data_IF_787230885517
#
_entry.id   IF_787230885517
#
_cell.length_a   1.000
_cell.length_b   1.000
_cell.length_c   1.000
_cell.angle_alpha   90.00
_cell.angle_beta   90.00
_cell.angle_gamma   90.00
#
_symmetry.space_group_name_H-M   'P 1'
#
loop_
_entity.id
_entity.type
_entity.pdbx_description
1 polymer ?
#
# COMPACT_ATOMS: atom_id res chain seq x y z
N UNK A 1 -6.94 -8.96 -7.59
CA UNK A 1 -7.16 -7.95 -6.10
C UNK A 1 -7.21 -8.79 -4.86
N UNK A 2 -8.30 -9.84 -4.87
CA UNK A 2 -8.62 -10.49 -3.66
C UNK A 2 -7.76 -11.13 -2.61
N UNK A 3 -6.43 -11.40 -3.28
CA UNK A 3 -5.24 -12.19 -2.83
C UNK A 3 -4.26 -11.54 -1.84
N UNK A 4 -4.56 -9.58 -2.32
CA UNK A 4 -3.46 -8.72 -1.20
C UNK A 4 -3.83 -8.63 -0.12
N UNK A 5 -2.79 -8.37 0.51
CA UNK A 5 -3.01 -8.31 2.25
C UNK A 5 -3.34 -6.68 2.00
N UNK A 6 -3.61 -6.31 1.39
CA UNK A 6 -3.63 -4.48 1.58
C UNK A 6 -4.70 -4.39 1.10
N UNK A 7 -5.91 -5.76 0.16
CA UNK A 7 -7.11 -5.39 -0.13
C UNK A 7 -7.49 -5.69 0.91
N UNK A 8 -7.18 -7.27 1.69
CA UNK A 8 -8.26 -7.59 2.80
C UNK A 8 -8.16 -6.76 4.05
N UNK A 9 -6.67 -6.05 4.31
CA UNK A 9 -7.00 -4.87 5.23
C UNK A 9 -8.09 -4.16 5.28
N UNK A 10 -8.04 -3.17 4.15
CA UNK A 10 -8.76 -2.42 3.62
C UNK A 10 -10.41 -2.89 4.24
N UNK A 11 -10.70 -3.99 3.35
CA UNK A 11 -12.21 -4.49 3.82
C UNK A 11 -12.14 -4.35 4.82
N UNK A 12 -11.01 -4.70 6.00
CA UNK A 12 -11.61 -5.23 7.73
C UNK A 12 -11.44 -3.57 7.88
N UNK A 13 -10.25 -2.55 7.91
CA UNK A 13 -10.89 -1.44 8.28
C UNK A 13 -12.48 -0.71 8.07
N UNK A 14 -12.59 -0.99 6.73
CA UNK A 14 -14.03 -0.72 6.71
C UNK A 14 -15.33 -1.33 7.50
N UNK A 15 -14.93 -2.29 8.17
CA UNK A 15 -15.75 -3.03 8.96
C UNK A 15 -15.54 -2.64 10.58
N UNK A 16 -14.67 -1.63 10.83
CA UNK A 16 -14.22 -1.61 12.52
C UNK A 16 -14.89 -0.38 12.98
N UNK A 17 -15.52 0.54 12.10
CA UNK A 17 -16.36 2.04 12.28
C UNK A 17 -14.63 2.74 12.16
N UNK A 18 -15.06 4.10 13.09
CA UNK A 18 -14.43 5.39 12.81
C UNK A 18 -12.73 4.84 13.38
N UNK A 19 -11.79 4.95 12.37
CA UNK A 19 -9.95 5.27 13.21
C UNK A 19 -8.98 5.75 12.22
N UNK A 20 -8.44 6.06 12.95
CA UNK A 20 -7.24 6.78 12.38
C UNK A 20 -6.35 5.98 11.73
N UNK A 21 -5.95 6.41 10.30
CA UNK A 21 -4.80 5.10 9.79
C UNK A 21 -3.74 6.53 9.21
N UNK A 22 -2.40 6.31 9.75
CA UNK A 22 -1.39 6.46 8.92
C UNK A 22 -0.40 5.75 8.66
N UNK A 23 0.75 5.82 7.74
CA UNK A 23 1.66 4.87 6.73
C UNK A 23 2.87 5.29 7.35
N UNK A 24 3.65 4.28 7.91
CA UNK A 24 4.96 4.11 8.20
C UNK A 24 5.91 3.81 7.24
N UNK A 25 7.07 4.34 6.97
CA UNK A 25 7.85 3.78 6.26
C UNK A 25 9.15 3.27 6.77
N UNK A 26 8.72 1.67 6.58
CA UNK A 26 10.11 0.45 7.53
C UNK A 26 9.25 0.71 8.79
N UNK A 27 9.32 -0.87 9.02
CA UNK A 27 8.68 -2.01 10.40
C UNK A 27 9.41 -1.41 11.88
N UNK A 28 10.74 -0.55 11.44
CA UNK A 28 11.24 -0.31 12.68
C UNK A 28 10.50 0.93 12.76
N UNK A 29 9.96 2.14 12.09
CA UNK A 29 9.03 3.51 12.73
C UNK A 29 7.39 2.74 13.13
N UNK A 30 7.02 1.96 12.38
CA UNK A 30 5.81 1.36 12.80
C UNK A 30 5.40 1.07 14.08
N UNK A 31 6.59 0.19 14.61
CA UNK A 31 6.61 -0.72 16.17
C UNK A 31 7.23 0.49 17.21
N UNK A 32 8.51 1.88 16.25
CA UNK A 32 8.46 2.64 17.18
C UNK A 32 7.19 3.88 17.66
N UNK A 33 6.09 3.64 16.86
CA UNK A 33 5.07 4.49 17.05
C UNK A 33 3.90 3.96 18.57
N UNK A 34 3.82 2.49 17.80
CA UNK A 34 2.92 1.57 19.12
C UNK A 34 4.06 1.68 20.50
N UNK A 35 5.41 1.32 20.33
CA UNK A 35 6.00 1.40 21.96
C UNK A 35 6.06 3.22 22.15
N UNK A 36 5.72 3.98 21.51
CA UNK A 36 5.81 5.80 21.91
C UNK A 36 4.19 5.72 22.65
N UNK A 37 3.15 4.89 22.17
CA UNK A 37 1.77 5.16 22.28
C UNK A 37 1.57 6.35 21.62
N UNK A 38 2.06 6.60 20.49
CA UNK A 38 1.68 7.13 19.72
C UNK A 38 0.44 6.59 18.22
N UNK A 39 -0.22 5.54 18.16
CA UNK A 39 -0.82 4.13 17.77
C UNK A 39 -1.03 2.65 18.66
N UNK A 40 -2.52 2.95 18.35
CA UNK A 40 -2.86 1.28 19.21
C UNK A 40 -2.04 0.18 18.37
N UNK A 41 -2.14 0.22 17.18
CA UNK A 41 -1.89 -1.05 16.73
C UNK A 41 -1.20 -0.60 15.11
N UNK A 42 -0.08 -1.51 15.14
CA UNK A 42 0.93 -1.51 13.74
C UNK A 42 0.28 -2.91 13.23
N UNK A 43 -0.06 -3.07 11.95
CA UNK A 43 -0.52 -3.65 10.73
C UNK A 43 0.93 -4.13 10.15
N UNK A 44 1.40 -5.21 10.13
CA UNK A 44 2.28 -5.49 9.02
C UNK A 44 1.89 -6.66 8.34
N UNK A 45 1.99 -6.11 6.65
CA UNK A 45 1.44 -7.30 5.96
C UNK A 45 2.71 -7.27 4.63
N UNK A 46 2.21 -8.83 4.39
CA UNK A 46 3.37 -9.36 3.05
C UNK A 46 3.32 -8.07 1.98
N UNK A 47 4.59 -8.06 1.40
CA UNK A 47 4.99 -7.21 0.33
C UNK A 47 4.21 -7.36 -0.91
N UNK A 48 3.63 -6.41 -2.07
CA UNK A 48 2.98 -6.98 -3.40
C UNK A 48 4.65 -7.39 -4.03
N UNK A 49 4.29 -8.16 -4.75
CA UNK A 49 5.68 -8.63 -5.75
C UNK A 49 4.85 -8.33 -7.24
N UNK A 50 6.08 -8.32 -8.13
CA UNK A 50 6.02 -7.30 -9.13
C UNK A 50 5.00 -8.08 -10.10
N UNK A 51 5.09 -9.15 -10.01
CA UNK A 51 4.07 -9.93 -10.93
C UNK A 51 2.40 -9.94 -10.36
N UNK A 52 2.36 -9.97 -9.35
CA UNK A 52 0.72 -9.52 -9.13
C UNK A 52 0.47 -7.74 -9.00
N UNK A 53 1.55 -7.08 -9.52
CA UNK A 53 1.87 -5.59 -9.84
C UNK A 53 1.23 -5.74 -11.58
N UNK A 54 1.96 -6.20 -12.13
CA UNK A 54 1.64 -6.60 -13.58
C UNK A 54 0.29 -7.13 -13.99
N UNK A 55 -0.11 -8.43 -13.19
CA UNK A 55 -1.30 -9.24 -13.41
C UNK A 55 -2.48 -8.25 -13.15
N UNK A 56 -2.39 -7.07 -11.95
CA UNK A 56 -3.05 -6.18 -11.28
C UNK A 56 -3.39 -5.03 -12.67
N UNK A 57 -2.41 -4.35 -13.10
CA UNK A 57 -2.56 -3.88 -14.37
C UNK A 57 -3.35 -4.09 -15.50
N UNK A 58 -3.17 -5.67 -15.90
CA UNK A 58 -3.80 -6.01 -17.24
C UNK A 58 -5.35 -6.17 -16.90
N UNK A 59 -5.79 -6.25 -15.67
CA UNK A 59 -7.33 -5.93 -15.46
C UNK A 59 -7.47 -4.91 -15.83
N UNK A 60 -6.91 -3.66 -15.66
CA UNK A 60 -7.87 -2.13 -15.08
C UNK A 60 -8.00 -1.61 -14.30
N UNK A 61 -8.32 -2.08 -13.41
CA UNK A 61 -8.47 -2.06 -11.79
C UNK A 61 -7.45 -1.54 -10.87
N UNK A 62 -7.59 -0.76 -10.09
CA UNK A 62 -7.26 0.06 -9.04
C UNK A 62 -6.56 -0.68 -8.11
N UNK A 63 -5.07 -1.26 -8.08
CA UNK A 63 -4.48 -1.42 -6.71
C UNK A 63 -5.30 -0.40 -5.15
N UNK A 64 -5.32 -1.16 -4.15
CA UNK A 64 -5.09 -0.33 -2.97
C UNK A 64 -4.32 0.80 -2.70
N UNK A 65 -4.52 1.71 -1.90
CA UNK A 65 -3.98 3.00 -1.81
C UNK A 65 -2.50 2.59 -0.84
N UNK A 66 -1.06 2.92 -1.48
CA UNK A 66 0.06 2.98 -0.75
C UNK A 66 0.55 1.62 -0.68
N UNK A 67 0.14 0.45 -1.14
CA UNK A 67 0.14 -1.26 -1.71
C UNK A 67 1.72 -1.69 -2.05
N UNK A 68 1.95 -0.76 -3.02
CA UNK A 68 3.52 -0.88 -3.31
C UNK A 68 4.33 0.79 -3.50
N UNK A 69 5.85 0.12 -3.16
CA UNK A 69 6.54 0.73 -2.76
C UNK A 69 7.87 0.47 -3.58
N UNK A 70 8.27 1.50 -4.66
CA UNK A 70 9.39 1.27 -5.29
C UNK A 70 10.48 2.10 -4.57
N UNK A 71 11.54 1.08 -4.59
CA UNK A 71 12.87 1.77 -4.39
C UNK A 71 14.24 1.17 -4.81
N UNK A 72 15.03 2.00 -5.67
CA UNK A 72 15.07 3.37 -6.26
C UNK A 72 13.89 3.78 -6.88
N UNK A 73 13.64 4.69 -6.93
CA UNK A 73 12.10 5.03 -7.82
C UNK A 73 12.83 4.86 -8.87
N UNK A 74 11.85 4.44 -10.23
CA UNK A 74 12.02 4.52 -11.17
C UNK A 74 13.06 5.69 -12.06
N UNK A 75 13.67 5.93 -12.67
CA UNK A 75 14.62 6.90 -13.56
C UNK A 75 13.40 7.47 -14.40
N UNK A 76 12.21 8.68 -14.03
CA UNK A 76 11.37 9.12 -14.96
C UNK A 76 11.93 10.49 -15.28
N UNK A 77 11.67 10.71 -16.47
CA UNK A 77 11.40 11.79 -17.11
C UNK A 77 9.54 12.07 -17.39
N UNK A 78 9.46 13.47 -18.04
CA UNK A 78 7.84 13.59 -18.06
C UNK A 78 7.84 13.09 -19.72
N UNK A 79 6.72 12.11 -20.06
CA UNK A 79 6.97 11.60 -21.08
C UNK A 79 5.06 12.10 -21.96
N UNK A 80 4.60 13.02 -22.59
CA UNK A 80 3.56 13.18 -22.69
C UNK A 80 3.39 12.06 -23.98
N UNK A 81 2.39 11.15 -23.77
CA UNK A 81 1.73 10.35 -25.19
C UNK A 81 0.82 11.35 -25.84
N UNK A 82 0.83 11.57 -27.20
CA UNK A 82 0.24 12.13 -27.84
C UNK A 82 -1.07 11.06 -28.21
N UNK A 83 -2.52 11.65 -27.51
CA UNK A 83 -4.05 11.29 -27.84
C UNK A 83 -4.56 11.66 -29.63
N UNK A 84 -3.92 11.36 -30.22
CA UNK A 84 -4.46 12.23 -31.84
C UNK A 84 -5.77 11.37 -31.52
#
# INVERSE_FOLDING_TARGET
LDDLDSARLAAALTGIGDHELTYQHGTDRAQAAVAADEADWAVLIRPVTVAAIEANAHTGDRMPPKSTFFFPKPRTGIVFRSLG
#
